data_IF_324820665760
#
_entry.id   IF_324820665760
#
_cell.length_a   1.000
_cell.length_b   1.000
_cell.length_c   1.000
_cell.angle_alpha   90.00
_cell.angle_beta   90.00
_cell.angle_gamma   90.00
#
_symmetry.space_group_name_H-M   'P 1'
#
loop_
_entity.id
_entity.type
_entity.pdbx_description
1 polymer ?
#
# COMPACT_ATOMS: atom_id res chain seq x y z
N UNK A 1 0.77 -19.51 -32.71
CA UNK A 1 0.59 -18.97 -31.27
C UNK A 1 1.46 -19.46 -30.17
N UNK A 2 2.78 -18.61 -29.85
CA UNK A 2 3.77 -19.23 -28.75
C UNK A 2 3.05 -19.20 -27.39
N UNK A 3 2.23 -19.80 -26.51
CA UNK A 3 1.59 -19.90 -25.34
C UNK A 3 3.23 -19.67 -24.37
N UNK A 4 3.77 -18.84 -24.15
CA UNK A 4 4.36 -18.93 -23.64
C UNK A 4 4.53 -19.32 -21.55
N UNK A 5 4.53 -20.51 -21.71
CA UNK A 5 4.87 -21.31 -20.42
C UNK A 5 5.41 -20.42 -19.28
N UNK A 6 4.98 -19.33 -18.46
CA UNK A 6 5.56 -18.67 -17.73
C UNK A 6 5.83 -19.50 -16.23
N UNK A 7 7.36 -20.22 -16.39
CA UNK A 7 7.31 -20.67 -14.91
C UNK A 7 6.79 -19.99 -13.80
N UNK A 8 5.94 -20.24 -12.83
CA UNK A 8 5.38 -19.50 -11.11
C UNK A 8 6.84 -18.31 -10.80
N UNK A 9 6.50 -17.92 -10.25
CA UNK A 9 7.69 -16.81 -9.54
C UNK A 9 8.03 -17.86 -8.22
N UNK A 10 9.20 -18.17 -7.57
CA UNK A 10 9.87 -18.49 -6.77
C UNK A 10 9.31 -18.12 -5.17
N UNK A 11 8.35 -17.50 -5.47
CA UNK A 11 7.86 -16.32 -4.44
C UNK A 11 6.40 -16.23 -4.32
N UNK A 12 5.46 -16.04 -3.07
CA UNK A 12 4.11 -15.68 -3.37
C UNK A 12 4.29 -14.44 -2.43
N UNK A 13 3.16 -13.52 -2.88
CA UNK A 13 2.53 -12.48 -2.03
C UNK A 13 1.50 -12.55 -1.06
N UNK A 14 1.56 -12.45 -0.03
CA UNK A 14 0.40 -12.18 1.04
C UNK A 14 -0.45 -10.83 0.60
N UNK A 15 -1.19 -10.79 1.56
CA UNK A 15 -2.05 -9.53 1.25
C UNK A 15 -1.15 -8.27 2.00
N UNK A 16 -1.26 -7.08 1.82
CA UNK A 16 -0.87 -5.97 2.68
C UNK A 16 -1.17 -5.69 3.79
N UNK A 17 -0.42 -5.31 4.75
CA UNK A 17 -1.11 -4.88 6.07
C UNK A 17 -0.82 -3.44 6.31
N UNK A 18 -1.74 -2.96 7.55
CA UNK A 18 -2.25 -1.29 7.30
C UNK A 18 -1.01 -0.34 6.81
N UNK A 19 0.34 -0.87 6.83
CA UNK A 19 1.60 -0.35 6.30
C UNK A 19 1.98 -0.06 4.99
N UNK A 20 1.26 -1.14 3.95
CA UNK A 20 1.54 -1.27 2.49
C UNK A 20 2.70 -2.09 2.35
N UNK A 21 2.58 -2.99 3.71
CA UNK A 21 4.03 -4.05 3.33
C UNK A 21 3.08 -5.35 2.94
N UNK A 22 3.87 -5.70 2.14
CA UNK A 22 3.77 -7.24 1.45
C UNK A 22 4.54 -8.49 2.02
N UNK A 23 4.06 -9.50 2.70
CA UNK A 23 5.12 -10.37 2.55
C UNK A 23 5.48 -11.19 1.71
N UNK A 24 6.34 -11.89 1.82
CA UNK A 24 7.03 -12.70 1.08
C UNK A 24 7.28 -13.60 1.28
N UNK A 25 6.82 -15.21 0.72
CA UNK A 25 6.85 -16.53 1.26
C UNK A 25 7.36 -17.10 0.34
N UNK A 26 8.08 -18.66 0.98
CA UNK A 26 8.29 -19.12 -0.78
C UNK A 26 7.56 -20.32 -0.88
N UNK A 27 6.31 -20.72 0.56
CA UNK A 27 5.59 -21.85 0.60
C UNK A 27 4.57 -20.81 1.58
N UNK A 28 3.49 -22.20 1.54
CA UNK A 28 2.47 -21.87 2.63
C UNK A 28 2.82 -21.43 4.08
N UNK A 29 4.28 -21.97 4.61
CA UNK A 29 4.54 -22.03 5.51
C UNK A 29 6.21 -21.18 6.18
N UNK A 30 6.74 -20.80 5.23
CA UNK A 30 7.98 -20.24 5.23
C UNK A 30 7.74 -18.39 4.80
N UNK A 31 7.96 -17.39 5.74
CA UNK A 31 8.00 -15.98 5.26
C UNK A 31 9.23 -15.82 5.35
N UNK A 32 9.78 -14.90 4.57
CA UNK A 32 10.96 -14.68 4.32
C UNK A 32 11.46 -13.13 4.88
N UNK A 33 9.85 -12.44 5.14
CA UNK A 33 9.84 -11.02 5.53
C UNK A 33 9.06 -10.18 4.28
N UNK A 34 9.10 -8.41 4.57
CA UNK A 34 8.43 -8.17 4.22
C UNK A 34 9.19 -7.48 3.06
N UNK A 35 8.14 -6.63 2.03
CA UNK A 35 8.62 -5.69 0.71
C UNK A 35 7.62 -4.53 0.69
N UNK A 36 8.06 -3.08 0.43
CA UNK A 36 7.35 -2.09 0.46
C UNK A 36 7.63 -1.29 -0.74
N UNK A 37 6.78 -0.07 -1.12
CA UNK A 37 6.97 1.02 -1.94
C UNK A 37 7.42 2.10 -1.27
N UNK A 38 8.20 3.12 -0.81
CA UNK A 38 8.41 4.35 -0.64
C UNK A 38 9.13 5.30 -1.99
N UNK A 39 8.32 6.55 -2.09
CA UNK A 39 9.18 7.44 -3.38
C UNK A 39 9.44 7.04 -4.30
N UNK A 40 9.24 5.90 -5.11
CA UNK A 40 9.50 5.30 -6.06
C UNK A 40 10.32 3.66 -5.84
N UNK A 41 10.97 4.22 -4.97
CA UNK A 41 11.86 2.68 -4.38
C UNK A 41 10.81 1.65 -3.95
N UNK A 42 11.42 0.29 -4.04
CA UNK A 42 11.54 -0.86 -3.55
C UNK A 42 12.64 -1.47 -2.19
N UNK A 43 11.79 -1.70 -1.28
CA UNK A 43 12.68 -1.87 -0.44
C UNK A 43 12.34 -3.30 0.82
N UNK A 44 12.83 -4.28 0.93
CA UNK A 44 12.86 -5.50 1.73
C UNK A 44 13.40 -5.14 3.08
N UNK A 45 12.76 -6.14 4.15
CA UNK A 45 12.82 -6.33 5.30
C UNK A 45 12.76 -7.89 5.47
N UNK A 46 14.35 -8.34 5.64
CA UNK A 46 14.41 -9.73 5.60
C UNK A 46 13.51 -10.54 7.29
N UNK A 47 13.45 -11.60 7.16
CA UNK A 47 12.76 -11.56 8.81
C UNK A 47 14.05 -11.99 9.57
N UNK A 48 12.95 -11.54 10.95
CA UNK A 48 13.87 -11.38 11.54
C UNK A 48 14.72 -10.17 11.74
N UNK A 49 14.58 -9.14 11.14
CA UNK A 49 15.17 -7.86 11.15
C UNK A 49 14.66 -6.60 10.61
N UNK A 50 14.69 -5.66 11.35
CA UNK A 50 13.75 -4.24 11.61
C UNK A 50 14.04 -3.47 10.72
N UNK A 51 15.58 -3.07 9.88
CA UNK A 51 15.75 -2.46 9.04
C UNK A 51 15.44 -2.40 7.71
N UNK A 52 15.04 -1.54 6.88
CA UNK A 52 14.73 -1.89 5.71
C UNK A 52 15.78 -1.24 4.48
N UNK A 53 15.85 -2.14 3.76
CA UNK A 53 16.91 -2.38 2.68
C UNK A 53 16.59 -1.47 1.04
N UNK A 54 17.05 -0.82 0.31
CA UNK A 54 16.31 -0.53 -0.79
C UNK A 54 17.25 -1.64 -1.85
N UNK A 55 16.16 -2.09 -2.63
CA UNK A 55 16.63 -2.88 -3.22
C UNK A 55 16.44 -3.29 -4.80
N UNK A 56 14.99 -1.91 -5.18
CA UNK A 56 14.62 -2.14 -6.81
C UNK A 56 14.26 -0.41 -6.36
N UNK A 57 13.77 -0.36 -7.80
CA UNK A 57 13.01 1.05 -8.48
C UNK A 57 11.83 0.87 -9.35
N UNK A 58 10.79 1.99 -9.34
CA UNK A 58 9.60 1.52 -10.50
C UNK A 58 9.08 0.61 -10.30
N UNK A 59 8.83 0.12 -12.13
CA UNK A 59 7.58 -0.97 -12.20
C UNK A 59 8.03 -2.51 -11.95
N UNK A 60 9.19 -2.11 -11.98
CA UNK A 60 9.96 -3.82 -11.52
C UNK A 60 10.06 -4.17 -10.60
N UNK A 61 10.76 -3.02 -9.65
CA UNK A 61 10.97 -3.31 -8.64
C UNK A 61 10.46 -3.90 -7.34
N UNK A 62 8.85 -4.03 -7.42
CA UNK A 62 8.36 -5.20 -6.83
C UNK A 62 8.46 -6.86 -6.28
N UNK A 63 9.13 -7.18 -7.82
CA UNK A 63 9.55 -8.57 -7.82
C UNK A 63 11.45 -8.60 -7.90
N UNK A 64 11.97 -6.84 -8.19
CA UNK A 64 13.04 -7.22 -7.74
C UNK A 64 13.01 -7.37 -6.30
N UNK A 65 12.79 -6.75 -5.17
CA UNK A 65 12.30 -6.71 -4.12
C UNK A 65 11.92 -8.07 -2.99
N UNK A 66 11.22 -8.70 -3.68
CA UNK A 66 11.13 -9.93 -3.74
C UNK A 66 11.60 -11.39 -3.48
N UNK A 67 12.57 -11.25 -4.56
CA UNK A 67 13.24 -12.26 -5.45
C UNK A 67 14.88 -11.80 -4.92
N UNK A 68 15.01 -10.30 -4.27
CA UNK A 68 16.32 -10.01 -3.10
C UNK A 68 16.15 -10.98 -2.20
N UNK A 69 14.70 -11.35 -1.27
CA UNK A 69 14.36 -12.20 -0.16
C UNK A 69 14.77 -13.59 -0.26
N UNK A 70 14.12 -13.91 -1.46
CA UNK A 70 14.41 -15.26 -1.55
C UNK A 70 16.15 -16.04 -1.89
N UNK A 71 16.80 -14.86 -2.82
CA UNK A 71 18.13 -14.88 -2.72
C UNK A 71 19.04 -15.12 -1.64
N UNK A 72 18.61 -14.32 -0.78
CA UNK A 72 19.22 -14.83 1.00
C UNK A 72 18.53 -15.05 1.50
N UNK A 73 17.42 -16.14 1.43
CA UNK A 73 16.79 -16.98 2.11
C UNK A 73 17.65 -18.84 1.51
N UNK A 74 18.27 -18.72 -0.07
CA UNK A 74 18.69 -19.58 -0.51
C UNK A 74 20.26 -19.95 -0.28
N UNK A 75 20.92 -18.49 0.05
CA UNK A 75 22.13 -17.98 0.42
C UNK A 75 22.56 -18.36 2.43
N UNK A 76 21.12 -18.71 2.94
CA UNK A 76 21.62 -19.22 4.23
C UNK A 76 21.33 -17.77 4.88
N UNK A 77 21.01 -17.07 4.27
CA UNK A 77 21.49 -15.53 5.20
C UNK A 77 19.90 -15.10 5.94
N UNK A 78 19.01 -15.70 5.57
CA UNK A 78 17.25 -15.98 6.15
C UNK A 78 16.90 -16.65 6.66
N UNK A 79 16.56 -17.14 8.11
CA UNK A 79 16.22 -18.52 8.73
C UNK A 79 14.52 -17.77 8.00
N UNK A 80 13.86 -18.83 7.69
CA UNK A 80 12.31 -18.44 7.59
C UNK A 80 11.68 -18.04 8.86
N UNK A 81 10.58 -17.23 9.21
CA UNK A 81 9.75 -17.39 10.00
C UNK A 81 8.22 -18.13 9.86
N UNK A 82 7.67 -18.52 10.86
CA UNK A 82 6.25 -19.08 10.45
C UNK A 82 5.43 -17.94 10.23
N UNK A 83 4.48 -18.61 8.91
CA UNK A 83 3.56 -17.03 8.37
C UNK A 83 2.35 -16.55 9.78
N UNK A 84 2.79 -17.21 10.92
CA UNK A 84 1.75 -16.53 12.23
C UNK A 84 2.84 -14.97 11.99
N UNK A 85 3.89 -14.89 11.53
CA UNK A 85 4.73 -13.43 11.64
C UNK A 85 4.29 -12.48 10.46
N UNK A 86 3.06 -12.78 9.74
CA UNK A 86 2.68 -12.24 8.78
C UNK A 86 1.42 -11.14 9.19
N UNK A 87 1.25 -11.44 10.48
CA UNK A 87 0.32 -10.65 11.20
C UNK A 87 0.51 -9.23 11.29
N UNK A 88 -0.17 -7.97 10.97
CA UNK A 88 -0.46 -6.95 10.91
C UNK A 88 0.58 -6.34 11.97
N UNK A 89 1.79 -5.95 12.14
CA UNK A 89 2.06 -5.11 12.65
C UNK A 89 1.05 -3.85 13.13
N UNK A 90 1.01 -3.41 14.60
CA UNK A 90 -0.17 -2.10 14.76
C UNK A 90 0.79 -1.16 13.63
N UNK A 91 -0.36 -0.41 13.63
CA UNK A 91 -0.41 0.66 12.82
C UNK A 91 0.64 1.60 13.92
N UNK A 92 1.69 2.36 12.89
CA UNK A 92 2.65 3.58 13.90
C UNK A 92 1.73 4.02 14.39
N UNK A 93 1.73 4.64 15.82
CA UNK A 93 1.31 5.42 16.49
C UNK A 93 1.55 7.19 15.46
N UNK A 94 0.50 7.63 14.96
CA UNK A 94 0.45 8.81 14.14
C UNK A 94 1.00 10.03 14.68
N UNK A 95 1.61 10.97 14.29
CA UNK A 95 2.73 12.08 14.64
C UNK A 95 1.86 13.54 14.17
N UNK A 96 2.05 14.49 15.27
CA UNK A 96 1.60 15.95 15.34
C UNK A 96 0.54 16.41 15.69
N UNK A 97 0.18 17.75 15.40
CA UNK A 97 -0.69 18.47 16.16
C UNK A 97 -2.35 17.59 15.39
N UNK A 98 -1.99 17.18 14.53
CA UNK A 98 -3.32 16.36 14.14
C UNK A 98 -2.85 15.26 13.72
N UNK A 99 -2.85 13.94 13.94
CA UNK A 99 -2.07 12.81 13.21
C UNK A 99 -2.49 12.52 11.69
N UNK A 100 -1.94 13.84 10.91
CA UNK A 100 -1.46 13.96 9.45
C UNK A 100 -1.00 13.08 8.81
N UNK A 101 0.02 12.65 9.31
CA UNK A 101 1.38 12.74 8.10
C UNK A 101 1.98 10.67 8.60
N UNK A 102 2.21 10.33 7.81
CA UNK A 102 2.54 9.34 7.64
C UNK A 102 4.06 9.17 8.56
N UNK A 103 4.73 8.14 9.60
CA UNK A 103 5.72 8.60 10.16
C UNK A 103 7.14 8.35 9.66
N UNK A 104 6.96 8.23 7.92
CA UNK A 104 7.99 7.73 6.98
C UNK A 104 8.03 9.30 6.63
N UNK A 105 7.19 10.03 6.57
CA UNK A 105 7.14 11.67 5.78
C UNK A 105 7.44 12.37 6.29
N UNK A 106 8.73 13.44 5.80
CA UNK A 106 9.51 14.70 7.07
C UNK A 106 7.86 15.38 7.26
N UNK A 107 8.18 16.29 8.37
CA UNK A 107 7.09 17.05 8.80
C UNK A 107 7.47 18.40 8.61
N UNK A 108 7.07 18.62 7.71
CA UNK A 108 7.20 20.10 6.65
C UNK A 108 5.73 21.33 6.65
N UNK A 109 5.76 22.61 6.41
CA UNK A 109 4.59 23.20 5.81
C UNK A 109 4.16 22.37 4.84
N UNK A 110 4.44 21.98 3.76
CA UNK A 110 4.44 21.49 2.54
C UNK A 110 3.59 20.16 2.62
N UNK A 111 4.13 19.33 3.48
CA UNK A 111 3.42 17.71 3.43
C UNK A 111 2.33 18.27 4.52
N UNK A 112 2.44 19.02 5.58
CA UNK A 112 1.27 19.25 6.60
C UNK A 112 -0.03 19.44 5.24
N UNK A 113 0.21 21.00 4.51
CA UNK A 113 -0.72 21.50 3.99
C UNK A 113 -1.02 20.54 3.08
N UNK A 114 -0.35 19.53 1.94
CA UNK A 114 -1.44 18.22 1.69
C UNK A 114 -2.30 17.58 2.29
N UNK A 115 -1.35 17.68 3.53
CA UNK A 115 -2.51 15.85 4.05
C UNK A 115 -3.65 16.58 4.51
N UNK A 116 -3.67 17.96 5.37
CA UNK A 116 -5.03 18.37 5.02
C UNK A 116 -5.84 18.25 3.84
N UNK A 117 -5.55 18.88 2.60
CA UNK A 117 -5.98 18.85 1.68
C UNK A 117 -6.76 17.20 1.19
N UNK A 118 -6.12 16.43 1.06
CA UNK A 118 -6.29 14.67 1.34
C UNK A 118 -7.19 14.20 2.40
N UNK A 119 -7.33 15.08 3.37
CA UNK A 119 -8.11 14.63 4.45
C UNK A 119 -9.31 15.00 4.14
N UNK A 120 -9.73 16.11 3.92
CA UNK A 120 -10.86 16.82 3.92
C UNK A 120 -11.56 16.17 2.59
N UNK A 121 -10.90 15.86 1.26
CA UNK A 121 -11.21 15.53 0.47
C UNK A 121 -11.51 13.68 0.62
N UNK A 122 -11.02 12.76 1.56
CA UNK A 122 -11.33 11.14 1.89
C UNK A 122 -12.86 11.56 2.35
N UNK A 123 -12.74 12.52 3.18
CA UNK A 123 -13.90 12.28 3.83
C UNK A 123 -14.89 12.96 3.08
N UNK A 124 -15.00 13.91 2.00
CA UNK A 124 -16.18 14.13 0.89
C UNK A 124 -16.07 13.40 -0.01
N UNK A 125 -14.93 12.50 -0.18
CA UNK A 125 -15.39 11.18 -0.63
C UNK A 125 -16.02 9.18 -0.29
N UNK A 126 -16.34 9.37 1.18
CA UNK A 126 -16.20 8.55 1.86
C UNK A 126 -15.01 7.22 1.55
N UNK A 127 -13.83 7.81 2.19
CA UNK A 127 -13.16 6.92 2.60
C UNK A 127 -12.40 7.26 3.68
N UNK A 128 -12.11 5.89 4.18
CA UNK A 128 -11.31 6.05 5.95
C UNK A 128 -9.77 5.44 5.77
N UNK A 129 -8.77 6.53 6.01
CA UNK A 129 -7.63 6.06 5.79
C UNK A 129 -6.94 5.34 7.40
N UNK A 130 -6.32 4.29 7.12
CA UNK A 130 -5.90 3.40 8.39
C UNK A 130 -4.50 4.08 9.06
N UNK A 131 -4.43 4.92 8.42
CA UNK A 131 -2.79 5.55 8.68
C UNK A 131 -2.27 6.78 8.22
N UNK A 132 -1.78 7.87 8.63
CA UNK A 132 -1.37 9.06 8.37
C UNK A 132 -1.38 9.42 6.53
N UNK A 133 -1.45 10.64 6.15
CA UNK A 133 -1.18 10.39 4.63
C UNK A 133 0.96 10.69 4.38
N UNK A 134 1.20 9.53 3.80
CA UNK A 134 2.29 8.97 3.05
C UNK A 134 2.83 9.50 1.78
N UNK A 135 2.16 10.90 1.56
CA UNK A 135 2.43 11.53 0.42
C UNK A 135 1.76 11.14 -0.98
N UNK A 136 1.98 12.03 -2.58
CA UNK A 136 0.86 11.52 -2.58
C UNK A 136 1.35 10.14 -3.73
N UNK A 137 2.69 9.91 -3.59
CA UNK A 137 2.80 9.20 -4.71
C UNK A 137 3.39 8.08 -4.06
N UNK A 138 2.93 7.58 -2.80
CA UNK A 138 3.05 6.29 -1.97
C UNK A 138 1.71 5.68 -1.83
N UNK A 139 1.59 4.60 -1.49
CA UNK A 139 0.02 3.44 -1.37
C UNK A 139 0.18 3.90 -0.11
N UNK A 140 -1.28 4.12 0.16
CA UNK A 140 -2.49 4.57 1.42
C UNK A 140 -3.10 3.32 1.67
N UNK A 141 -2.65 2.69 2.82
CA UNK A 141 -4.10 1.66 3.34
C UNK A 141 -5.26 2.48 3.45
N UNK A 142 -6.36 2.40 2.53
CA UNK A 142 -7.62 2.79 2.73
C UNK A 142 -8.89 2.07 3.11
N UNK A 143 -10.10 2.23 3.85
CA UNK A 143 -10.90 1.04 3.78
C UNK A 143 -12.16 2.49 3.39
N UNK A 144 -13.18 1.61 2.17
CA UNK A 144 -13.84 2.07 1.69
C UNK A 144 -15.26 2.38 2.38
N UNK A 145 -15.78 3.51 2.59
CA UNK A 145 -16.93 3.50 3.74
C UNK A 145 -18.07 3.27 3.22
N UNK A 146 -18.39 2.91 1.97
CA UNK A 146 -19.26 2.61 0.89
C UNK A 146 -19.70 0.85 0.89
N UNK A 147 -18.90 0.09 1.42
CA UNK A 147 -18.71 -1.66 1.19
C UNK A 147 -17.87 -1.91 1.92
N UNK A 148 -16.94 -1.38 2.93
CA UNK A 148 -15.91 -1.34 3.54
C UNK A 148 -14.65 -2.61 3.32
N UNK A 149 -14.81 -2.17 1.90
CA UNK A 149 -13.43 -3.26 1.12
C UNK A 149 -12.08 -2.22 1.91
N UNK A 150 -10.92 -3.32 1.89
CA UNK A 150 -9.92 -2.64 2.42
C UNK A 150 -8.80 -3.03 1.62
N UNK A 151 -7.78 -1.73 1.61
CA UNK A 151 -6.45 -2.29 0.64
C UNK A 151 -5.40 -0.94 0.59
N UNK A 152 -4.41 -1.00 -0.35
CA UNK A 152 -3.82 0.57 -0.78
C UNK A 152 -4.35 1.05 -1.41
N UNK A 153 -4.30 2.00 -1.90
CA UNK A 153 -4.85 3.16 -3.03
C UNK A 153 -3.62 4.40 -2.85
N UNK A 154 -3.55 5.01 -3.92
CA UNK A 154 -2.40 6.06 -4.42
C UNK A 154 -3.63 7.19 -4.29
N UNK A 155 -2.75 8.08 -3.39
CA UNK A 155 -3.79 9.63 -3.05
C UNK A 155 -4.25 9.96 -4.76
N UNK A 156 -3.31 10.09 -5.41
CA UNK A 156 -3.10 10.60 -7.16
C UNK A 156 -4.33 10.07 -8.04
N UNK A 157 -5.17 9.00 -7.46
CA UNK A 157 -6.45 8.52 -7.98
C UNK A 157 -7.53 8.06 -7.43
N UNK A 158 -7.57 9.08 -5.67
CA UNK A 158 -8.58 9.48 -4.84
C UNK A 158 -8.66 10.51 -4.89
N UNK A 159 -8.21 11.43 -5.62
CA UNK A 159 -8.57 12.69 -5.67
C UNK A 159 -9.00 12.99 -7.29
N UNK A 160 -9.83 13.94 -7.46
CA UNK A 160 -10.39 14.04 -8.42
C UNK A 160 -9.14 15.17 -9.12
N UNK A 161 -9.46 15.21 -10.59
CA UNK A 161 -8.68 16.33 -11.57
C UNK A 161 -8.78 16.98 -12.40
N UNK A 162 -8.12 18.09 -12.65
CA UNK A 162 -8.63 19.19 -13.58
C UNK A 162 -10.29 19.70 -13.47
N UNK A 163 -10.75 19.35 -11.60
CA UNK A 163 -12.18 19.87 -11.51
C UNK A 163 -13.26 19.10 -11.76
N UNK A 164 -12.82 17.68 -11.98
CA UNK A 164 -13.55 16.12 -12.39
C UNK A 164 -13.69 15.39 -11.03
N UNK A 165 -14.69 15.09 -10.42
CA UNK A 165 -14.14 13.96 -9.56
C UNK A 165 -13.84 13.25 -9.69
N UNK A 166 -13.16 12.04 -8.72
CA UNK A 166 -12.42 10.87 -9.01
C UNK A 166 -12.92 10.27 -10.14
N UNK A 167 -12.62 8.77 -10.05
CA UNK A 167 -12.67 7.62 -11.14
C UNK A 167 -14.50 7.18 -9.92
N UNK A 168 -15.55 6.86 -10.16
CA UNK A 168 -16.44 5.92 -9.63
C UNK A 168 -16.02 4.37 -9.40
N UNK A 169 -15.15 4.48 -10.27
CA UNK A 169 -14.06 2.37 -10.07
C UNK A 169 -13.56 2.89 -8.62
N UNK A 170 -13.76 2.70 -7.59
CA UNK A 170 -13.59 3.09 -6.42
C UNK A 170 -12.10 2.12 -6.24
N UNK A 171 -12.33 0.71 -6.50
CA UNK A 171 -11.44 -0.13 -5.71
C UNK A 171 -11.31 -1.45 -6.50
N UNK A 172 -10.47 -2.55 -6.38
CA UNK A 172 -10.23 -3.77 -7.55
C UNK A 172 -11.06 -4.44 -6.34
N UNK A 173 -11.76 -5.64 -7.49
CA UNK A 173 -13.20 -6.18 -7.25
C UNK A 173 -14.37 -5.57 -7.26
N UNK A 174 -14.58 -4.05 -7.37
CA UNK A 174 -15.63 -3.37 -7.85
C UNK A 174 -16.47 -3.15 -6.29
N UNK A 175 -17.48 -1.80 -6.59
CA UNK A 175 -17.96 -1.58 -4.99
C UNK A 175 -19.37 -2.09 -5.59
N UNK A 176 -19.92 -1.03 -4.71
CA UNK A 176 -21.53 -0.93 -5.11
C UNK A 176 -22.21 -0.90 -6.54
N UNK A 177 -21.31 -0.56 -7.26
CA UNK A 177 -21.67 -0.18 -8.98
C UNK A 177 -21.63 1.28 -8.83
N UNK A 178 -21.16 1.87 -10.14
CA UNK A 178 -21.19 2.80 -10.15
C UNK A 178 -21.93 4.20 -10.12
N UNK A 179 -23.56 3.65 -10.62
CA UNK A 179 -24.61 4.82 -10.42
C UNK A 179 -24.71 5.18 -8.64
N UNK A 180 -24.92 3.80 -8.13
CA UNK A 180 -24.60 4.19 -6.80
C UNK A 180 -23.52 4.76 -6.11
N UNK A 181 -23.03 5.05 -6.59
CA UNK A 181 -21.61 5.73 -6.23
C UNK A 181 -21.62 7.18 -6.83
N UNK A 182 -22.15 7.29 -7.90
CA UNK A 182 -22.17 8.65 -7.99
C UNK A 182 -23.66 9.31 -7.22
N UNK A 183 -24.85 8.35 -6.88
CA UNK A 183 -25.72 8.86 -5.94
C UNK A 183 -25.51 9.01 -4.86
N UNK A 184 -24.33 8.58 -4.41
CA UNK A 184 -23.78 8.84 -2.87
C UNK A 184 -22.62 9.58 -1.98
N UNK A 185 -22.17 9.96 -3.39
CA UNK A 185 -20.35 10.70 -3.34
C UNK A 185 -21.32 12.11 -3.90
N UNK A 186 -21.36 13.29 -3.23
CA UNK A 186 -21.93 14.71 -3.58
C UNK A 186 -21.19 15.56 -4.84
N UNK A 187 -19.87 15.17 -4.45
CA UNK A 187 -19.23 15.75 -5.75
C UNK A 187 -19.16 15.23 -6.89
N UNK A 188 -19.73 14.41 -7.34
CA UNK A 188 -20.95 14.12 -8.33
C UNK A 188 -22.13 14.44 -9.23
N UNK A 189 -22.83 15.28 -8.03
CA UNK A 189 -24.05 15.98 -7.84
C UNK A 189 -23.77 17.13 -8.60
N UNK A 190 -22.74 17.81 -9.09
CA UNK A 190 -22.19 19.28 -9.10
C UNK A 190 -22.16 18.88 -10.50
#
# INVERSE_FOLDING_TARGET
>A
MDTTSQTPPPYQLGDTDEECRYPVRVDDQHHLGLIFRWHGGWFAIPAGQSEALRVGDGGTGKNTAALYLVSEYNEGRIVPQDPAADAPEASRALIGPVPLLHPRLPVNDRNTEHALVAMAALTAYLWTPKGGYPGSDNPWFMECELCHWRGPRYWSHLRGRNQNPPSPHRHPGGCIGADQVRARIAAYQQ
#
